data_IF_247859825612
#
_entry.id   IF_247859825612
#
_cell.length_a   1.000
_cell.length_b   1.000
_cell.length_c   1.000
_cell.angle_alpha   90.00
_cell.angle_beta   90.00
_cell.angle_gamma   90.00
#
_symmetry.space_group_name_H-M   'P 1'
#
loop_
_entity.id
_entity.type
_entity.pdbx_description
1 polymer ?
#
# COMPACT_ATOMS: atom_id res chain seq x y z
N UNK A 1 -4.08 -3.17 6.68
CA UNK A 1 -5.23 -4.00 7.69
C UNK A 1 -6.28 -3.04 7.50
N UNK A 2 -6.74 -2.00 7.09
CA UNK A 2 -7.90 -0.89 6.40
C UNK A 2 -9.20 -1.09 7.66
N UNK A 3 -8.48 -0.88 8.81
CA UNK A 3 -9.56 -0.72 9.44
C UNK A 3 -10.49 0.78 10.02
N UNK A 4 -8.91 1.98 10.16
CA UNK A 4 -9.54 3.42 10.10
C UNK A 4 -8.83 4.54 9.23
N UNK A 5 -9.77 5.47 8.81
CA UNK A 5 -8.80 6.69 7.90
C UNK A 5 -8.92 7.85 8.92
N UNK A 6 -8.29 9.02 8.95
CA UNK A 6 -8.73 9.92 9.40
C UNK A 6 -8.31 10.70 11.10
N UNK A 7 -8.27 9.30 11.67
CA UNK A 7 -8.45 9.44 12.92
C UNK A 7 -6.80 9.89 13.32
N UNK A 8 -6.88 10.78 14.22
CA UNK A 8 -6.40 11.66 14.50
C UNK A 8 -4.85 12.54 13.74
N UNK A 9 -5.41 12.11 12.21
CA UNK A 9 -4.92 12.84 11.44
C UNK A 9 -5.11 14.96 11.61
N UNK A 10 -4.40 15.34 10.78
CA UNK A 10 -2.81 15.33 9.72
C UNK A 10 -1.52 14.95 10.65
N UNK A 11 -1.04 13.98 9.59
CA UNK A 11 0.43 13.56 9.58
C UNK A 11 1.05 15.11 9.11
N UNK A 12 2.25 15.29 10.09
CA UNK A 12 3.28 16.53 8.99
C UNK A 12 4.39 15.81 8.38
N UNK A 13 4.16 16.72 7.69
CA UNK A 13 5.58 16.54 6.08
C UNK A 13 7.05 16.25 6.73
N UNK A 14 7.14 16.75 8.19
CA UNK A 14 8.22 16.38 8.48
C UNK A 14 8.17 14.74 9.22
N UNK A 15 7.02 14.51 10.36
CA UNK A 15 6.86 12.99 10.23
C UNK A 15 7.27 12.14 8.96
N UNK A 16 6.63 12.56 7.49
CA UNK A 16 6.58 11.53 6.67
C UNK A 16 8.16 11.25 6.10
N UNK A 17 8.93 12.63 6.14
CA UNK A 17 10.39 12.80 5.75
C UNK A 17 11.42 12.16 6.84
N UNK A 18 10.84 12.09 7.62
CA UNK A 18 11.57 11.04 8.66
C UNK A 18 11.60 9.81 9.21
N UNK A 19 10.27 9.14 8.92
CA UNK A 19 9.90 7.97 8.49
C UNK A 19 10.73 7.45 7.49
N UNK A 20 10.62 8.25 6.25
CA UNK A 20 11.17 7.77 5.00
C UNK A 20 12.70 7.39 5.30
N UNK A 21 13.35 8.42 5.80
CA UNK A 21 14.42 8.36 5.81
C UNK A 21 14.81 6.98 6.99
N UNK A 22 14.16 7.00 7.87
CA UNK A 22 14.50 5.59 8.65
C UNK A 22 14.13 4.41 8.52
N UNK A 23 12.90 4.20 7.12
CA UNK A 23 12.93 3.02 6.17
C UNK A 23 13.92 2.62 5.53
N UNK A 24 14.29 3.76 4.79
CA UNK A 24 15.57 3.58 3.86
C UNK A 24 17.06 2.60 4.70
N UNK A 25 17.68 3.77 6.13
CA UNK A 25 18.02 3.13 6.97
C UNK A 25 18.09 1.39 7.63
N UNK A 26 16.92 1.07 7.43
CA UNK A 26 16.20 0.19 8.06
C UNK A 26 16.56 -1.32 7.07
N UNK A 27 16.01 -0.62 6.09
CA UNK A 27 15.88 -2.21 4.78
C UNK A 27 17.13 -1.93 4.02
N UNK A 28 18.52 -1.30 4.28
CA UNK A 28 19.87 -1.48 3.78
C UNK A 28 20.42 -2.20 5.12
N UNK A 29 20.26 -1.96 6.37
CA UNK A 29 20.53 -2.63 7.19
C UNK A 29 20.35 -4.61 7.17
N UNK A 30 19.06 -4.55 6.91
CA UNK A 30 18.71 -5.60 6.76
C UNK A 30 19.24 -6.39 5.56
N UNK A 31 19.25 -5.74 4.26
CA UNK A 31 20.53 -6.59 3.40
C UNK A 31 21.38 -6.78 3.60
N UNK A 32 22.31 -5.61 4.43
CA UNK A 32 23.44 -5.80 4.72
C UNK A 32 23.78 -6.99 5.53
N UNK A 33 22.96 -7.58 6.18
CA UNK A 33 23.06 -8.71 6.79
C UNK A 33 22.11 -10.27 6.63
N UNK A 34 21.93 -10.03 5.31
CA UNK A 34 21.16 -11.36 4.89
C UNK A 34 19.68 -11.24 5.06
N UNK A 35 19.05 -10.43 5.60
CA UNK A 35 17.53 -10.24 5.98
C UNK A 35 17.00 -9.83 4.76
N UNK A 36 15.71 -10.66 4.00
CA UNK A 36 15.11 -9.88 2.99
C UNK A 36 13.32 -9.49 3.65
N UNK A 37 13.88 -7.75 3.18
CA UNK A 37 12.35 -7.20 4.05
C UNK A 37 10.90 -7.78 3.42
N UNK A 38 9.74 -7.44 3.94
CA UNK A 38 8.90 -7.68 3.39
C UNK A 38 8.12 -6.35 3.58
N UNK A 39 8.18 -5.58 1.60
CA UNK A 39 7.67 -4.73 1.63
C UNK A 39 5.80 -4.17 1.45
N UNK A 40 5.41 -3.41 2.04
CA UNK A 40 3.85 -3.17 2.02
C UNK A 40 3.44 -3.44 0.18
N UNK A 41 2.18 -4.59 0.25
CA UNK A 41 2.04 -4.16 -1.08
C UNK A 41 0.36 -3.87 -1.06
N UNK A 42 -0.11 -3.49 -2.44
CA UNK A 42 -1.50 -2.87 -2.12
C UNK A 42 -2.50 -3.59 -2.34
N UNK A 43 -3.89 -3.81 -1.47
CA UNK A 43 -4.92 -4.75 -0.68
C UNK A 43 -6.18 -3.94 -1.65
N UNK A 44 -6.31 -3.18 -1.82
CA UNK A 44 -7.38 -2.53 -2.46
C UNK A 44 -7.99 -1.34 -2.19
N UNK A 45 -7.47 -0.88 -0.77
CA UNK A 45 -8.35 0.29 0.04
C UNK A 45 -7.67 1.71 -0.32
N UNK A 46 -8.18 2.47 -0.75
CA UNK A 46 -8.12 3.68 -1.30
C UNK A 46 -9.14 5.09 -0.25
N UNK A 47 -8.49 6.03 -0.95
CA UNK A 47 -9.22 7.08 -0.30
C UNK A 47 -10.74 6.88 -0.45
N UNK A 48 -11.57 8.34 -0.15
CA UNK A 48 -12.80 8.31 -0.28
C UNK A 48 -12.63 9.38 -2.01
N UNK A 49 -11.69 10.04 -1.97
CA UNK A 49 -11.69 10.84 -2.96
C UNK A 49 -11.76 10.46 -4.49
N UNK A 50 -11.33 9.47 -4.40
CA UNK A 50 -10.94 8.41 -5.30
C UNK A 50 -12.15 8.24 -6.41
N UNK A 51 -13.16 8.40 -6.02
CA UNK A 51 -14.68 7.85 -6.65
C UNK A 51 -14.92 8.75 -7.15
N UNK A 52 -14.57 10.61 -6.98
CA UNK A 52 -14.74 11.59 -8.26
C UNK A 52 -14.14 11.45 -9.44
N UNK A 53 -12.70 11.10 -9.07
CA UNK A 53 -11.48 10.94 -10.48
C UNK A 53 -11.71 9.77 -11.11
N UNK A 54 -12.18 8.37 -10.36
CA UNK A 54 -12.56 7.00 -11.39
C UNK A 54 -13.95 6.54 -10.91
N UNK A 55 -14.54 7.16 -11.53
CA UNK A 55 -16.12 6.95 -11.73
C UNK A 55 -16.75 5.60 -11.95
N UNK A 56 -15.90 5.39 -13.21
CA UNK A 56 -16.31 4.03 -13.79
C UNK A 56 -15.85 2.93 -13.14
N UNK A 57 -14.32 2.66 -12.50
CA UNK A 57 -14.29 1.85 -11.23
C UNK A 57 -14.80 0.71 -9.95
N UNK A 58 -14.73 0.08 -9.87
CA UNK A 58 -15.83 -0.77 -8.72
C UNK A 58 -15.62 -0.86 -7.74
N UNK A 59 -15.97 0.02 -6.50
CA UNK A 59 -15.66 0.02 -5.18
C UNK A 59 -16.61 -0.30 -4.76
N UNK A 60 -16.09 -1.03 -3.31
CA UNK A 60 -17.08 -1.35 -1.93
C UNK A 60 -16.63 -0.26 -0.49
N UNK A 61 -17.64 -0.19 0.39
CA UNK A 61 -17.45 0.20 1.58
C UNK A 61 -17.25 -1.25 2.51
N UNK A 62 -16.01 -1.06 3.69
CA UNK A 62 -15.78 -1.88 4.85
C UNK A 62 -16.94 -1.22 5.42
N UNK A 63 -17.49 -2.74 6.75
CA UNK A 63 -18.01 -2.01 7.85
C UNK A 63 -17.66 -1.63 8.80
N UNK A 64 -18.35 -0.63 9.38
CA UNK A 64 -17.82 -0.02 10.73
C UNK A 64 -17.20 -1.10 11.26
N UNK A 65 -15.63 -0.24 11.82
CA UNK A 65 -15.21 -0.97 12.95
C UNK A 65 -14.82 -0.59 13.98
N UNK A 66 -15.23 -1.96 14.95
CA UNK A 66 -15.73 -1.48 16.48
C UNK A 66 -16.29 -0.06 16.68
N UNK A 67 -17.12 0.40 16.47
CA UNK A 67 -17.98 1.50 16.69
C UNK A 67 -17.28 2.97 16.93
N UNK A 68 -16.45 2.97 15.73
CA UNK A 68 -15.75 4.19 15.42
C UNK A 68 -16.55 5.34 14.55
N UNK A 69 -17.71 4.54 13.36
CA UNK A 69 -18.40 5.21 12.74
C UNK A 69 -17.88 5.41 11.62
N UNK A 70 -18.62 5.60 10.43
CA UNK A 70 -18.07 5.78 9.01
C UNK A 70 -17.06 6.66 8.61
N UNK A 71 -16.88 8.34 9.69
CA UNK A 71 -16.00 9.37 9.57
C UNK A 71 -14.73 8.55 9.96
N UNK A 72 -14.24 7.74 10.56
CA UNK A 72 -12.87 7.58 10.98
C UNK A 72 -12.64 6.17 10.57
N UNK A 73 -13.56 4.98 10.36
CA UNK A 73 -13.88 3.78 9.45
C UNK A 73 -14.70 3.35 8.44
N UNK A 74 -15.07 2.80 8.02
CA UNK A 74 -16.19 2.30 6.91
C UNK A 74 -14.99 2.93 5.46
N UNK A 75 -14.12 2.21 5.01
CA UNK A 75 -12.76 2.13 4.49
C UNK A 75 -13.31 1.95 2.97
N UNK A 76 -13.20 3.08 1.96
CA UNK A 76 -13.40 2.75 0.91
C UNK A 76 -12.25 1.32 0.33
N UNK A 77 -12.80 0.44 -0.76
CA UNK A 77 -11.53 -0.16 -1.55
C UNK A 77 -12.44 -0.96 -2.58
N UNK A 78 -11.18 -0.69 -3.30
CA UNK A 78 -11.40 -1.47 -5.27
C UNK A 78 -11.77 -2.57 -5.35
N UNK A 79 -12.55 -3.08 -5.74
CA UNK A 79 -13.09 -4.60 -5.80
C UNK A 79 -11.66 -5.25 -6.97
N UNK A 80 -11.28 -6.43 -6.15
CA UNK A 80 -10.25 -7.26 -6.66
C UNK A 80 -10.22 -8.20 -8.38
N UNK A 81 -11.01 -7.49 -8.78
CA UNK A 81 -11.53 -8.20 -9.98
C UNK A 81 -11.68 -7.01 -11.48
N UNK A 82 -11.62 -6.03 -10.81
CA UNK A 82 -11.61 -4.44 -11.82
C UNK A 82 -10.45 -4.15 -12.12
N UNK A 83 -10.29 -4.17 -13.53
CA UNK A 83 -8.84 -4.04 -14.06
C UNK A 83 -8.33 -2.88 -13.90
N UNK A 84 -8.56 -1.51 -12.87
CA UNK A 84 -7.90 -0.82 -12.24
C UNK A 84 -7.31 -1.31 -10.90
N UNK A 85 -7.56 -2.45 -10.30
CA UNK A 85 -7.03 -2.95 -9.02
C UNK A 85 -5.27 -3.22 -9.63
N UNK A 86 -5.33 -4.19 -10.76
CA UNK A 86 -3.74 -4.23 -11.26
C UNK A 86 -3.34 -3.05 -11.43
N UNK A 87 -3.71 -1.83 -12.24
CA UNK A 87 -2.86 -0.78 -12.33
C UNK A 87 -2.45 -0.23 -11.77
N UNK A 88 -3.57 0.09 -10.42
CA UNK A 88 -2.83 0.60 -8.94
C UNK A 88 -1.93 -0.12 -8.42
N UNK A 89 -1.67 -1.35 -8.30
CA UNK A 89 -0.85 -2.30 -8.01
C UNK A 89 0.67 -2.16 -8.54
N UNK A 90 0.77 -1.81 -9.81
CA UNK A 90 2.04 -1.87 -10.24
C UNK A 90 2.30 -0.31 -9.91
N UNK A 91 1.70 0.47 -10.72
CA UNK A 91 1.75 1.33 -9.77
C UNK A 91 2.42 2.14 -8.50
N UNK A 92 1.88 1.68 -7.47
CA UNK A 92 2.66 1.61 -6.19
C UNK A 92 3.78 0.92 -6.02
N UNK A 93 3.73 -0.64 -6.99
CA UNK A 93 5.01 -0.99 -6.95
C UNK A 93 6.26 -0.72 -7.12
N UNK A 94 6.04 0.05 -8.68
CA UNK A 94 7.37 0.97 -9.32
C UNK A 94 7.55 2.26 -8.52
N UNK A 95 6.57 2.36 -7.52
CA UNK A 95 6.87 3.99 -7.25
C UNK A 95 7.89 3.50 -5.83
N UNK A 96 7.17 2.31 -4.87
CA UNK A 96 8.32 1.89 -4.02
C UNK A 96 9.71 1.57 -4.26
N UNK A 97 9.36 1.01 -5.25
CA UNK A 97 11.14 0.65 -5.58
C UNK A 97 11.94 1.43 -6.13
N UNK A 98 11.41 2.53 -6.90
CA UNK A 98 12.05 3.89 -6.97
C UNK A 98 12.92 4.75 -5.51
N UNK A 99 11.44 4.41 -4.59
CA UNK A 99 12.07 5.40 -3.55
C UNK A 99 13.17 4.49 -2.69
N UNK A 100 13.34 3.45 -2.26
CA UNK A 100 13.84 2.60 -1.21
C UNK A 100 15.42 1.95 -2.08
N UNK A 101 15.41 2.44 -3.45
CA UNK A 101 16.73 1.88 -3.85
C UNK A 101 17.13 0.65 -4.05
N UNK A 102 15.73 -0.40 -4.09
CA UNK A 102 15.91 -1.95 -4.09
C UNK A 102 15.80 -2.24 -5.10
N UNK A 103 17.15 -3.61 -5.54
CA UNK A 103 17.11 -4.07 -6.28
C UNK A 103 16.20 -4.64 -7.29
N UNK A 104 15.53 -4.72 -8.47
CA UNK A 104 14.70 -5.34 -9.21
C UNK A 104 14.31 -6.84 -8.22
N UNK A 105 15.45 -7.55 -7.79
CA UNK A 105 14.79 -8.92 -7.60
C UNK A 105 14.30 -8.90 -5.90
N UNK A 106 14.03 -8.14 -5.27
CA UNK A 106 13.58 -7.33 -3.78
C UNK A 106 11.79 -7.18 -4.36
N UNK A 107 11.73 -6.57 -5.28
CA UNK A 107 11.02 -5.65 -5.57
C UNK A 107 9.85 -6.47 -6.41
N UNK A 108 9.61 -7.52 -7.56
CA UNK A 108 9.16 -8.17 -7.61
C UNK A 108 8.90 -9.65 -6.72
N UNK A 109 7.83 -10.27 -6.42
CA UNK A 109 7.64 -11.34 -6.04
C UNK A 109 7.79 -12.29 -7.60
N UNK A 110 9.03 -12.81 -7.53
CA UNK A 110 9.69 -13.77 -8.87
C UNK A 110 8.02 -14.63 -9.28
N UNK A 111 7.65 -13.79 -10.73
CA UNK A 111 6.70 -14.13 -11.52
C UNK A 111 6.24 -16.07 -11.01
N UNK A 112 4.91 -15.94 -10.84
CA UNK A 112 4.17 -17.34 -10.04
C UNK A 112 4.18 -18.35 -11.44
N UNK A 113 5.46 -18.74 -11.71
CA UNK A 113 5.61 -19.65 -12.91
C UNK A 113 6.38 -21.05 -12.28
N UNK A 114 7.56 -21.01 -11.30
CA UNK A 114 8.47 -21.60 -10.88
C UNK A 114 8.49 -22.46 -9.84
N UNK A 115 7.07 -22.76 -9.01
CA UNK A 115 6.98 -23.12 -7.88
C UNK A 115 5.51 -24.78 -8.06
N UNK A 116 5.80 -25.14 -8.84
CA UNK A 116 5.09 -26.38 -9.38
C UNK A 116 6.12 -27.09 -10.35
N UNK A 117 7.17 -27.83 -9.97
CA UNK A 117 8.10 -28.73 -10.15
C UNK A 117 7.91 -29.85 -9.71
#
# INVERSE_FOLDING_TARGET
>A
MGNLQKYADPLSYIWHQSQFQLAKKMTQRMTDIGIIPVLPAFTGFMPRTVLSCFPSAKFHYSSNWNDFGCNESCLLYLDSIDPFFQKVEVELLNEICQLDDIDEFHCFPHSHSNFLS
#
